data_IF_977892866205
#
_entry.id   IF_977892866205
#
_cell.length_a   1.000
_cell.length_b   1.000
_cell.length_c   1.000
_cell.angle_alpha   90.00
_cell.angle_beta   90.00
_cell.angle_gamma   90.00
#
_symmetry.space_group_name_H-M   'P 1'
#
loop_
_entity.id
_entity.type
_entity.pdbx_description
1 polymer ?
#
# COMPACT_ATOMS: atom_id res chain seq x y z
N UNK A 1 -54.10 17.91 44.36
CA UNK A 1 -52.29 17.47 44.46
C UNK A 1 -51.61 18.95 44.36
N UNK A 2 -50.43 18.72 45.44
CA UNK A 2 -49.97 19.99 45.89
C UNK A 2 -49.09 20.45 44.42
N UNK A 3 -48.61 21.38 44.84
CA UNK A 3 -47.28 22.33 44.02
C UNK A 3 -46.24 21.66 44.34
N UNK A 4 -45.82 20.90 45.46
CA UNK A 4 -44.80 20.58 45.55
C UNK A 4 -44.48 18.79 45.43
N UNK A 5 -45.73 18.13 44.66
CA UNK A 5 -46.20 16.66 44.66
C UNK A 5 -46.08 16.58 43.08
N UNK A 6 -45.84 17.47 42.32
CA UNK A 6 -46.21 17.91 40.72
C UNK A 6 -44.34 18.61 40.27
N UNK A 7 -43.81 19.19 41.68
CA UNK A 7 -42.33 19.41 41.12
C UNK A 7 -41.32 18.58 41.39
N UNK A 8 -41.88 17.35 42.66
CA UNK A 8 -40.98 15.92 42.66
C UNK A 8 -40.96 14.90 41.44
N UNK A 9 -42.24 15.15 40.86
CA UNK A 9 -42.37 13.89 39.66
C UNK A 9 -42.22 14.38 38.65
N UNK A 10 -41.40 15.71 38.48
CA UNK A 10 -41.14 16.54 37.48
C UNK A 10 -39.73 16.17 37.46
N UNK A 11 -39.10 16.14 38.55
CA UNK A 11 -37.62 16.18 39.19
C UNK A 11 -37.36 14.43 38.41
N UNK A 12 -37.95 13.67 39.44
CA UNK A 12 -37.80 12.28 38.54
C UNK A 12 -37.99 11.94 36.73
N UNK A 13 -38.78 12.52 36.26
CA UNK A 13 -38.79 12.57 34.58
C UNK A 13 -37.34 12.65 34.07
N UNK A 14 -37.24 14.37 34.37
CA UNK A 14 -36.07 14.84 33.69
C UNK A 14 -34.96 14.28 33.99
N UNK A 15 -34.30 13.99 35.59
CA UNK A 15 -33.41 12.81 35.56
C UNK A 15 -33.02 11.59 35.14
N UNK A 16 -34.27 10.61 34.91
CA UNK A 16 -34.44 9.63 33.85
C UNK A 16 -34.33 9.83 32.73
N UNK A 17 -35.34 10.90 31.81
CA UNK A 17 -34.63 11.48 30.85
C UNK A 17 -32.95 11.62 30.49
N UNK A 18 -32.20 12.32 31.32
CA UNK A 18 -30.83 13.12 30.90
C UNK A 18 -30.19 11.91 31.70
N UNK A 19 -30.10 10.87 32.10
CA UNK A 19 -29.65 9.61 32.56
C UNK A 19 -29.79 8.84 30.74
N UNK A 20 -30.87 8.47 29.91
CA UNK A 20 -31.62 8.11 29.18
C UNK A 20 -30.59 8.25 28.30
N UNK A 21 -30.43 10.28 28.35
CA UNK A 21 -29.69 10.52 27.02
C UNK A 21 -27.96 10.69 27.00
N UNK A 22 -27.60 10.84 28.48
CA UNK A 22 -26.05 10.37 28.49
C UNK A 22 -25.91 9.17 28.39
N UNK A 23 -26.21 7.79 28.22
CA UNK A 23 -26.04 6.43 28.14
C UNK A 23 -26.02 6.88 26.60
N UNK A 24 -27.02 7.07 25.94
CA UNK A 24 -26.97 7.28 24.07
C UNK A 24 -25.78 8.30 23.62
N UNK A 25 -25.32 9.01 24.08
CA UNK A 25 -24.43 9.97 24.24
C UNK A 25 -22.86 9.46 24.58
N UNK A 26 -22.54 8.65 25.54
CA UNK A 26 -21.44 7.94 25.55
C UNK A 26 -21.33 6.34 24.94
N UNK A 27 -22.80 5.92 24.53
CA UNK A 27 -22.65 5.44 23.37
C UNK A 27 -22.18 5.75 21.84
N UNK A 28 -22.69 6.85 21.62
CA UNK A 28 -22.60 7.36 20.34
C UNK A 28 -20.87 7.75 20.57
N UNK A 29 -20.16 8.16 21.59
CA UNK A 29 -18.53 8.41 21.80
C UNK A 29 -18.00 7.07 21.95
N UNK A 30 -18.31 6.36 22.61
CA UNK A 30 -17.12 4.92 22.00
C UNK A 30 -17.44 4.63 21.11
N UNK A 31 -18.61 4.74 19.82
CA UNK A 31 -18.48 3.95 18.01
C UNK A 31 -17.17 5.18 17.97
N UNK A 32 -17.60 5.99 17.98
CA UNK A 32 -16.76 7.60 17.40
C UNK A 32 -15.08 7.07 17.48
N UNK A 33 -14.48 6.75 19.02
CA UNK A 33 -13.53 6.20 19.62
C UNK A 33 -12.90 4.97 18.95
N UNK A 34 -13.80 3.91 18.75
CA UNK A 34 -13.44 3.06 18.08
C UNK A 34 -13.10 2.82 16.35
N UNK A 35 -13.81 4.00 16.12
CA UNK A 35 -13.37 4.22 14.21
C UNK A 35 -12.47 4.95 14.21
N UNK A 36 -11.73 5.45 15.24
CA UNK A 36 -10.81 6.48 15.12
C UNK A 36 -9.37 5.49 15.74
N UNK A 37 -9.96 4.88 16.48
CA UNK A 37 -8.57 3.67 16.88
C UNK A 37 -8.44 2.75 15.85
N UNK A 38 -9.45 2.42 14.78
CA UNK A 38 -9.58 1.63 13.91
C UNK A 38 -8.64 1.97 12.70
N UNK A 39 -8.48 3.56 12.83
CA UNK A 39 -7.72 4.37 11.37
C UNK A 39 -6.29 4.65 11.68
N UNK A 40 -6.21 4.85 12.94
CA UNK A 40 -5.04 5.11 13.25
C UNK A 40 -4.10 3.73 13.32
N UNK A 41 -4.74 2.58 13.66
CA UNK A 41 -4.06 1.37 13.48
C UNK A 41 -3.39 0.62 12.21
N UNK A 42 -4.74 1.39 11.19
CA UNK A 42 -4.56 1.46 9.58
C UNK A 42 -3.31 1.83 9.65
N UNK A 43 -3.52 3.50 9.90
CA UNK A 43 -1.91 4.20 9.60
C UNK A 43 -0.66 3.59 9.80
N UNK A 44 -0.77 3.10 10.98
CA UNK A 44 0.20 2.44 11.74
C UNK A 44 0.90 1.09 11.01
N UNK A 45 0.26 0.22 11.05
CA UNK A 45 0.52 -0.64 9.91
C UNK A 45 1.17 -0.34 8.74
N UNK A 46 0.24 0.62 7.98
CA UNK A 46 0.73 1.09 6.88
C UNK A 46 2.24 1.72 7.12
N UNK A 47 3.04 1.98 7.95
CA UNK A 47 3.96 2.85 8.17
C UNK A 47 5.06 1.78 8.83
N UNK A 48 4.40 0.89 9.20
CA UNK A 48 5.68 -0.71 9.21
C UNK A 48 6.11 -0.85 8.22
N UNK A 49 5.32 -1.06 7.25
CA UNK A 49 5.79 -1.15 5.59
C UNK A 49 6.89 -0.02 4.97
N UNK A 50 6.44 1.07 5.65
CA UNK A 50 7.31 1.83 5.01
C UNK A 50 8.50 1.77 5.75
N UNK A 51 8.70 1.77 6.76
CA UNK A 51 9.77 1.14 7.88
C UNK A 51 10.46 0.25 7.09
N UNK A 52 9.40 -0.86 6.83
CA UNK A 52 10.72 -2.07 6.20
C UNK A 52 11.15 -1.52 4.98
N UNK A 53 10.49 -0.83 4.21
CA UNK A 53 10.75 -0.52 3.02
C UNK A 53 12.47 0.32 3.28
N UNK A 54 12.74 0.93 3.98
CA UNK A 54 13.42 1.60 4.56
C UNK A 54 14.67 1.10 4.74
N UNK A 55 14.21 0.93 6.00
CA UNK A 55 15.15 0.03 7.01
C UNK A 55 15.50 -1.78 6.89
N UNK A 56 15.05 -2.52 6.20
CA UNK A 56 14.98 -3.74 6.12
C UNK A 56 15.74 -4.36 5.07
N UNK A 57 17.50 -4.96 5.30
CA UNK A 57 18.47 -5.06 4.99
C UNK A 57 18.27 -5.71 3.33
N UNK A 58 17.27 -6.77 3.31
CA UNK A 58 16.73 -7.36 2.06
C UNK A 58 15.99 -6.18 0.84
N UNK A 59 15.42 -6.03 1.26
CA UNK A 59 14.24 -4.77 0.75
C UNK A 59 15.65 -4.18 -0.24
N UNK A 60 16.23 -3.30 0.88
CA UNK A 60 17.01 -2.26 0.30
C UNK A 60 17.90 -2.99 -0.31
N UNK A 61 18.82 -3.95 -0.33
CA UNK A 61 19.60 -5.09 -0.96
C UNK A 61 19.87 -5.10 -2.70
N UNK A 62 18.38 -5.91 -2.12
CA UNK A 62 17.45 -6.21 -3.43
C UNK A 62 17.20 -4.89 -4.55
N UNK A 63 16.43 -3.87 -3.91
CA UNK A 63 16.76 -2.12 -4.82
C UNK A 63 17.33 -2.01 -5.10
N UNK A 64 18.84 -2.06 -4.54
CA UNK A 64 20.02 -1.42 -5.08
C UNK A 64 20.71 -2.33 -5.50
N UNK A 65 20.05 -3.49 -6.04
CA UNK A 65 20.93 -4.82 -6.72
C UNK A 65 20.26 -4.20 -8.20
N UNK A 66 18.64 -4.45 -8.37
CA UNK A 66 17.98 -3.72 -9.35
C UNK A 66 18.36 -2.65 -9.69
N UNK A 67 18.27 -1.22 -8.98
CA UNK A 67 18.96 -0.22 -9.72
C UNK A 67 20.49 0.09 -10.22
N UNK A 68 20.90 -0.35 -9.90
CA UNK A 68 22.43 -0.95 -10.00
C UNK A 68 22.41 -1.29 -11.26
N UNK A 69 21.49 -3.16 -11.91
CA UNK A 69 21.43 -3.26 -12.97
C UNK A 69 20.80 -2.30 -13.79
N UNK A 70 20.15 -1.78 -13.68
CA UNK A 70 19.12 -0.65 -14.58
C UNK A 70 20.05 0.53 -15.14
N UNK A 71 20.84 1.18 -14.09
CA UNK A 71 21.92 2.02 -14.14
C UNK A 71 22.87 1.54 -15.22
N UNK A 72 23.37 0.25 -15.00
CA UNK A 72 24.19 -0.23 -16.03
C UNK A 72 23.76 -0.40 -17.64
N UNK A 73 22.66 -1.25 -17.61
CA UNK A 73 22.00 -1.31 -18.91
C UNK A 73 20.92 -0.35 -19.47
N UNK A 74 21.09 1.12 -18.94
CA UNK A 74 19.95 2.39 -19.30
C UNK A 74 20.22 2.69 -20.73
N UNK A 75 21.98 2.84 -21.18
CA UNK A 75 21.95 2.73 -22.52
C UNK A 75 21.32 2.35 -23.53
N UNK A 76 21.55 0.49 -23.00
CA UNK A 76 20.34 -0.35 -24.19
C UNK A 76 19.17 -0.48 -23.77
N UNK A 77 18.48 -0.19 -22.79
CA UNK A 77 17.37 -0.64 -22.78
C UNK A 77 16.94 0.95 -23.71
N UNK A 78 18.01 2.62 -23.48
CA UNK A 78 16.96 3.50 -23.66
C UNK A 78 17.49 3.34 -25.33
N UNK A 79 18.15 2.86 -26.38
CA UNK A 79 18.69 2.12 -27.38
C UNK A 79 17.25 1.51 -28.21
N UNK A 80 16.95 0.46 -27.31
CA UNK A 80 15.38 0.07 -27.88
C UNK A 80 14.35 1.00 -28.03
N UNK A 81 14.33 1.70 -26.88
CA UNK A 81 13.01 2.11 -26.67
C UNK A 81 12.71 3.54 -27.24
N UNK A 82 13.93 4.02 -27.99
CA UNK A 82 13.85 5.05 -28.58
C UNK A 82 14.02 5.02 -30.57
N UNK A 83 14.38 3.27 -30.34
CA UNK A 83 14.75 2.96 -31.93
C UNK A 83 13.19 3.32 -33.28
N UNK A 84 13.14 4.47 -33.96
CA UNK A 84 12.15 4.74 -34.74
C UNK A 84 11.57 3.73 -35.44
N UNK A 85 12.87 2.73 -36.18
CA UNK A 85 12.67 1.74 -37.02
C UNK A 85 11.39 0.43 -36.57
N UNK A 86 11.73 0.39 -35.38
CA UNK A 86 10.53 -0.44 -34.80
C UNK A 86 9.06 -0.44 -35.05
N UNK A 87 8.26 -1.13 -35.47
CA UNK A 87 7.16 -1.17 -35.00
C UNK A 87 6.55 -1.30 -33.62
N UNK A 88 5.11 -1.18 -32.90
CA UNK A 88 4.78 -1.21 -31.73
C UNK A 88 5.03 -2.65 -31.41
N UNK A 89 4.41 -3.91 -32.24
CA UNK A 89 5.02 -5.38 -31.52
C UNK A 89 6.03 -5.85 -32.03
N UNK A 90 6.45 -5.60 -32.64
CA UNK A 90 8.69 -5.67 -32.29
C UNK A 90 9.08 -4.98 -31.62
N UNK A 91 8.79 -4.09 -31.20
CA UNK A 91 9.13 -3.14 -29.92
C UNK A 91 9.03 -3.73 -28.92
N UNK A 92 7.88 -4.45 -28.34
CA UNK A 92 7.79 -5.15 -27.34
C UNK A 92 8.44 -6.58 -27.45
N UNK A 93 8.95 -6.92 -28.53
CA UNK A 93 9.59 -8.06 -28.58
C UNK A 93 10.99 -7.79 -27.99
N UNK A 94 11.51 -7.13 -28.99
CA UNK A 94 13.25 -6.36 -28.34
C UNK A 94 12.98 -5.90 -27.37
N UNK A 95 12.20 -5.38 -26.39
CA UNK A 95 12.17 -5.00 -25.27
C UNK A 95 12.27 -6.33 -24.14
N UNK A 96 11.31 -7.33 -24.09
CA UNK A 96 11.48 -8.41 -23.67
C UNK A 96 12.51 -9.17 -23.85
N UNK A 97 13.33 -9.14 -24.64
CA UNK A 97 14.35 -10.00 -25.14
C UNK A 97 15.40 -9.57 -24.22
N UNK A 98 15.61 -7.76 -24.82
CA UNK A 98 16.24 -7.04 -23.52
C UNK A 98 16.62 -7.29 -22.27
N UNK A 99 14.91 -7.06 -21.55
CA UNK A 99 15.39 -6.87 -20.32
C UNK A 99 15.20 -8.93 -19.66
N UNK A 100 14.44 -9.64 -20.37
CA UNK A 100 15.27 -10.68 -20.31
C UNK A 100 16.86 -11.51 -19.75
N UNK A 101 17.33 -10.33 -20.95
CA UNK A 101 18.90 -10.56 -21.25
C UNK A 101 19.69 -9.90 -20.02
N UNK A 102 18.81 -9.11 -19.05
CA UNK A 102 19.15 -8.29 -18.46
C UNK A 102 19.54 -9.12 -16.96
N UNK A 103 18.17 -9.15 -16.85
CA UNK A 103 17.75 -10.42 -15.57
C UNK A 103 18.77 -11.51 -15.49
N UNK A 104 18.66 -12.29 -16.46
CA UNK A 104 19.62 -13.25 -16.33
C UNK A 104 21.20 -12.90 -16.05
N UNK A 105 22.44 -12.25 -17.28
CA UNK A 105 23.26 -11.62 -17.45
C UNK A 105 23.33 -11.04 -15.77
N UNK A 106 22.73 -10.35 -15.54
CA UNK A 106 23.01 -9.66 -13.80
C UNK A 106 22.61 -10.42 -12.77
N UNK A 107 21.78 -11.78 -12.94
CA UNK A 107 20.96 -12.64 -12.17
C UNK A 107 20.51 -11.73 -11.25
N UNK A 108 19.46 -10.57 -11.50
CA UNK A 108 18.42 -10.43 -10.60
C UNK A 108 17.25 -10.55 -10.32
N UNK A 109 17.03 -12.25 -10.92
CA UNK A 109 15.60 -12.96 -10.68
C UNK A 109 15.44 -12.69 -9.03
N UNK A 110 16.28 -13.15 -8.48
CA UNK A 110 15.73 -13.48 -6.68
C UNK A 110 15.91 -11.93 -6.31
N UNK A 111 16.57 -11.23 -6.29
CA UNK A 111 16.26 -9.82 -5.79
C UNK A 111 15.06 -9.02 -6.43
N UNK A 112 14.57 -9.46 -7.98
CA UNK A 112 13.37 -8.86 -8.45
C UNK A 112 11.97 -9.71 -7.84
N UNK A 113 11.88 -11.17 -6.93
CA UNK A 113 10.96 -12.05 -6.70
C UNK A 113 10.60 -11.51 -5.43
N UNK A 114 11.98 -10.86 -4.61
CA UNK A 114 11.84 -10.60 -3.24
C UNK A 114 11.31 -9.09 -3.00
N UNK A 115 11.42 -7.88 -4.04
CA UNK A 115 10.91 -6.92 -4.50
C UNK A 115 9.71 -7.04 -4.52
N UNK A 116 9.09 -7.85 -5.58
CA UNK A 116 7.85 -8.26 -5.68
C UNK A 116 7.13 -8.88 -4.69
N UNK A 117 7.61 -9.89 -3.81
CA UNK A 117 6.54 -10.17 -2.57
C UNK A 117 6.56 -9.54 -1.80
N UNK A 118 7.85 -8.26 -1.56
CA UNK A 118 7.37 -7.23 -0.89
C UNK A 118 5.83 -6.58 -1.23
N UNK A 119 6.09 -6.00 -2.53
CA UNK A 119 4.83 -4.49 -2.81
C UNK A 119 3.35 -5.85 -2.78
N UNK A 120 3.60 -7.29 -3.01
CA UNK A 120 2.35 -8.44 -3.17
C UNK A 120 1.51 -8.56 -1.54
N UNK A 121 2.82 -8.21 -0.51
CA UNK A 121 2.60 -8.23 1.15
C UNK A 121 1.94 -6.60 1.24
N UNK A 122 2.18 -5.89 0.96
CA UNK A 122 1.53 -4.66 1.06
C UNK A 122 0.21 -4.22 -0.22
N UNK A 123 -0.23 -4.81 -1.04
CA UNK A 123 -1.54 -4.96 -1.54
C UNK A 123 -2.08 -5.74 -1.09
N UNK A 124 -2.45 -6.90 -0.63
CA UNK A 124 -2.81 -7.85 0.03
C UNK A 124 -3.43 -7.14 1.85
N UNK A 125 -2.31 -6.42 1.77
CA UNK A 125 -2.70 -5.22 3.87
C UNK A 125 -3.36 -4.48 3.06
N UNK A 126 -3.74 -3.88 1.80
CA UNK A 126 -4.83 -2.83 1.31
C UNK A 126 -6.17 -3.65 0.90
N UNK A 127 -5.96 -4.87 -0.16
CA UNK A 127 -6.90 -5.59 -0.21
C UNK A 127 -8.09 -6.28 1.10
N UNK A 128 -7.13 -6.69 2.07
CA UNK A 128 -8.24 -6.87 3.19
C UNK A 128 -8.25 -5.64 4.47
N UNK A 129 -8.64 -4.49 4.13
CA UNK A 129 -8.87 -3.14 4.48
C UNK A 129 -8.11 -3.24 6.29
N UNK A 130 -6.40 -3.45 5.65
CA UNK A 130 -5.90 -3.39 6.95
C UNK A 130 -4.99 -2.37 7.40
N UNK A 131 -4.67 -1.69 6.22
CA UNK A 131 -3.42 -0.86 5.89
C UNK A 131 -4.20 0.42 5.55
N UNK A 132 -4.06 1.78 5.31
CA UNK A 132 -4.56 3.25 5.02
C UNK A 132 -3.86 3.30 3.43
N UNK A 133 -4.57 3.32 2.63
CA UNK A 133 -5.15 3.48 1.39
C UNK A 133 -3.92 4.46 0.71
N UNK A 134 -4.22 5.68 1.59
CA UNK A 134 -3.47 6.91 1.19
C UNK A 134 -2.42 6.61 1.31
N UNK A 135 -1.74 6.07 2.47
CA UNK A 135 -0.15 6.01 3.04
C UNK A 135 -0.07 5.14 2.11
N UNK A 136 0.07 4.14 1.95
CA UNK A 136 0.39 3.03 0.99
C UNK A 136 0.62 3.64 -0.37
N UNK A 137 -0.43 4.41 -0.78
CA UNK A 137 -0.52 5.11 -2.32
C UNK A 137 0.47 6.12 -2.49
N UNK A 138 0.62 7.13 -1.68
CA UNK A 138 1.84 8.22 -1.30
C UNK A 138 2.87 7.78 -1.56
N UNK A 139 3.48 5.86 -0.64
CA UNK A 139 4.38 5.51 -0.88
C UNK A 139 4.84 4.54 -1.80
N UNK A 140 4.25 4.00 -2.30
CA UNK A 140 4.16 2.61 -2.82
C UNK A 140 3.90 2.80 -4.92
N UNK A 141 2.61 3.81 -4.95
CA UNK A 141 2.01 3.01 -6.41
C UNK A 141 3.04 3.63 -7.51
N UNK A 142 3.91 4.83 -7.36
CA UNK A 142 4.83 5.57 -8.30
C UNK A 142 6.16 4.44 -8.31
N UNK A 143 6.67 3.78 -7.15
CA UNK A 143 7.65 2.77 -7.31
C UNK A 143 7.26 1.75 -7.52
N UNK A 144 6.47 1.12 -7.56
CA UNK A 144 5.87 -0.26 -7.54
C UNK A 144 5.52 0.19 -9.07
N UNK A 145 4.98 1.09 -9.72
CA UNK A 145 4.56 1.09 -11.12
C UNK A 145 5.59 1.34 -12.10
N UNK A 146 6.89 1.48 -11.76
CA UNK A 146 7.77 1.46 -12.27
C UNK A 146 8.64 1.02 -12.45
N UNK A 147 8.86 -0.17 -11.22
CA UNK A 147 9.28 -1.37 -11.43
C UNK A 147 8.33 -2.74 -12.04
N UNK A 148 7.27 -2.24 -11.81
CA UNK A 148 6.30 -3.48 -12.92
C UNK A 148 6.05 -3.40 -13.80
N UNK A 149 6.82 -1.95 -14.40
CA UNK A 149 6.19 -1.92 -15.79
C UNK A 149 7.56 -2.28 -16.38
N UNK A 150 8.67 -1.80 -16.02
CA UNK A 150 9.93 -2.41 -16.48
C UNK A 150 10.70 -3.68 -16.54
N UNK A 151 9.67 -4.43 -15.83
CA UNK A 151 9.89 -5.80 -15.47
C UNK A 151 8.73 -6.87 -15.78
N UNK A 152 7.65 -6.17 -16.45
CA UNK A 152 6.68 -6.62 -16.84
C UNK A 152 7.14 -7.48 -17.77
N UNK A 153 8.36 -7.77 -18.90
CA UNK A 153 8.58 -8.93 -19.69
C UNK A 153 8.86 -10.25 -18.59
N UNK A 154 9.71 -9.90 -17.65
CA UNK A 154 9.97 -11.14 -16.45
C UNK A 154 9.04 -11.95 -15.68
N UNK A 155 7.94 -10.40 -14.87
CA UNK A 155 6.74 -10.94 -14.93
C UNK A 155 5.85 -11.87 -15.27
N UNK A 156 5.48 -11.67 -16.61
CA UNK A 156 4.75 -12.71 -17.72
C UNK A 156 5.24 -13.89 -17.95
N UNK A 157 6.48 -14.00 -17.84
CA UNK A 157 7.14 -15.64 -17.45
C UNK A 157 6.98 -16.64 -16.34
N UNK A 158 7.00 -15.94 -15.43
CA UNK A 158 6.43 -16.60 -13.94
C UNK A 158 5.44 -16.99 -13.77
N UNK A 159 4.19 -16.26 -14.66
CA UNK A 159 2.83 -16.57 -14.56
C UNK A 159 2.57 -17.40 -15.36
N UNK A 160 3.49 -18.49 -16.51
CA UNK A 160 3.34 -19.71 -16.99
C UNK A 160 3.41 -20.98 -16.02
#
# INVERSE_FOLDING_TARGET
MSDREYKLLLSEVIATWFMAIMVVIGGFFGLFEYMEYKNTLRVDRALEFVSRYQSNDHVVSARKEISASIEKHLPEISQVLSNPALGVDELAHVYHDEIMTIVTEDAISAPLEQLFTFYEQVLLCHEMELCDETVLANFFDNDAGSYSRTFYPYICTLRK
#
